data_IF_473676483388
#
_entry.id   IF_473676483388
#
_cell.length_a   1.000
_cell.length_b   1.000
_cell.length_c   1.000
_cell.angle_alpha   90.00
_cell.angle_beta   90.00
_cell.angle_gamma   90.00
#
_symmetry.space_group_name_H-M   'P 1'
#
loop_
_entity.id
_entity.type
_entity.pdbx_description
1 polymer ?
#
# COMPACT_ATOMS: atom_id res chain seq x y z
N UNK A 1 -3.36 -7.41 -11.63
CA UNK A 1 -3.65 -8.51 -10.85
C UNK A 1 -5.04 -9.11 -11.69
N UNK A 2 -5.55 -10.70 -11.91
CA UNK A 2 -6.71 -10.78 -12.86
C UNK A 2 -6.82 -11.99 -11.28
N UNK A 3 -8.29 -11.73 -10.80
CA UNK A 3 -8.38 -12.62 -9.60
C UNK A 3 -8.65 -14.18 -10.33
N UNK A 4 -9.27 -14.10 -11.32
CA UNK A 4 -9.72 -15.75 -12.04
C UNK A 4 -8.67 -16.19 -12.12
N UNK A 5 -7.43 -16.00 -12.08
CA UNK A 5 -6.32 -16.98 -12.03
C UNK A 5 -5.60 -17.19 -10.80
N UNK A 6 -6.29 -16.81 -9.93
CA UNK A 6 -5.41 -17.19 -8.73
C UNK A 6 -7.13 -17.77 -7.53
N UNK A 7 -7.42 -18.62 -7.50
CA UNK A 7 -8.77 -19.00 -7.24
C UNK A 7 -8.75 -19.21 -5.44
N UNK A 8 -7.35 -19.74 -5.24
CA UNK A 8 -7.12 -20.66 -3.58
C UNK A 8 -7.02 -19.06 -2.43
N UNK A 9 -6.47 -17.81 -2.83
CA UNK A 9 -6.28 -17.06 -1.74
C UNK A 9 -6.69 -16.45 -1.76
N UNK A 10 -8.08 -16.00 -1.01
CA UNK A 10 -9.01 -14.86 -1.70
C UNK A 10 -10.51 -14.65 -0.22
N UNK A 11 -10.09 -15.56 0.40
CA UNK A 11 -10.94 -15.31 1.73
C UNK A 11 -10.86 -13.63 1.86
N UNK A 12 -9.93 -13.05 2.32
CA UNK A 12 -10.21 -11.44 2.74
C UNK A 12 -10.46 -10.82 1.67
N UNK A 13 -10.04 -11.06 0.64
CA UNK A 13 -10.51 -10.22 -0.68
C UNK A 13 -11.44 -10.18 -1.27
N UNK A 14 -12.15 -11.24 -1.18
CA UNK A 14 -13.68 -11.39 -1.60
C UNK A 14 -14.32 -11.25 -0.32
N UNK A 15 -14.30 -11.40 0.85
CA UNK A 15 -14.62 -11.19 1.92
C UNK A 15 -15.07 -9.04 1.71
N UNK A 16 -14.00 -8.89 1.63
CA UNK A 16 -13.60 -7.46 1.15
C UNK A 16 -15.45 -6.71 -0.14
N UNK A 17 -14.57 -7.51 -1.24
CA UNK A 17 -15.62 -7.35 -2.43
C UNK A 17 -17.22 -7.09 -1.98
N UNK A 18 -17.47 -7.99 -1.13
CA UNK A 18 -18.73 -8.67 -0.76
C UNK A 18 -19.69 -7.65 0.09
N UNK A 19 -18.65 -6.72 0.93
CA UNK A 19 -19.29 -5.97 1.70
C UNK A 19 -19.17 -4.55 1.41
N UNK A 20 -20.40 -3.89 1.73
CA UNK A 20 -20.69 -2.53 1.89
C UNK A 20 -19.67 -1.75 2.35
N UNK A 21 -19.42 -0.49 2.09
CA UNK A 21 -18.77 0.60 2.00
C UNK A 21 -18.92 0.77 3.83
N UNK A 22 -20.14 0.96 4.10
CA UNK A 22 -20.40 1.64 5.56
C UNK A 22 -19.77 -0.12 6.47
N UNK A 23 -19.83 -1.04 6.05
CA UNK A 23 -19.62 -2.14 6.88
C UNK A 23 -18.16 -2.31 6.87
N UNK A 24 -17.71 -1.51 5.91
CA UNK A 24 -16.00 -1.63 5.79
C UNK A 24 -15.86 -0.75 6.95
N UNK A 25 -15.82 0.51 6.93
CA UNK A 25 -14.89 1.75 7.14
C UNK A 25 -16.07 2.04 8.74
N UNK A 26 -16.75 1.15 9.53
CA UNK A 26 -17.39 1.17 10.41
C UNK A 26 -16.36 0.39 11.57
N UNK A 27 -16.10 -0.23 10.85
CA UNK A 27 -15.43 -1.34 12.04
C UNK A 27 -14.09 -0.63 12.30
N UNK A 28 -13.30 -1.35 13.40
CA UNK A 28 -12.28 -0.82 14.53
C UNK A 28 -10.93 -0.56 13.61
N UNK A 29 -10.36 0.47 13.40
CA UNK A 29 -9.27 0.92 12.84
C UNK A 29 -8.19 0.18 12.77
N UNK A 30 -8.02 -0.56 13.57
CA UNK A 30 -6.92 -1.52 14.23
C UNK A 30 -7.14 -2.52 13.44
N UNK A 31 -8.31 -3.67 13.46
CA UNK A 31 -8.56 -4.80 12.60
C UNK A 31 -8.81 -4.54 11.11
N UNK A 32 -8.98 -3.09 10.97
CA UNK A 32 -9.01 -2.86 9.25
C UNK A 32 -7.55 -2.57 8.62
N UNK A 33 -6.65 -2.23 9.72
CA UNK A 33 -4.92 -2.23 9.33
C UNK A 33 -4.42 -3.33 9.53
N UNK A 34 -4.84 -4.69 10.09
CA UNK A 34 -4.31 -5.99 10.29
C UNK A 34 -4.69 -6.61 9.47
N UNK A 35 -6.20 -6.66 8.81
CA UNK A 35 -6.43 -7.17 7.63
C UNK A 35 -5.68 -6.88 6.54
N UNK A 36 -5.13 -5.07 6.25
CA UNK A 36 -4.80 -5.31 4.96
C UNK A 36 -3.62 -5.68 4.76
N UNK A 37 -2.84 -5.88 6.48
CA UNK A 37 -1.70 -6.99 6.15
C UNK A 37 -1.67 -7.96 5.86
N UNK A 38 -2.47 -8.36 6.66
CA UNK A 38 -3.20 -10.50 6.29
C UNK A 38 -3.44 -10.30 4.32
N UNK A 39 -3.95 -9.26 3.88
CA UNK A 39 -4.45 -9.04 2.32
C UNK A 39 -2.62 -9.48 1.73
N UNK A 40 -2.03 -8.06 1.99
CA UNK A 40 -0.91 -7.96 1.41
C UNK A 40 -0.04 -9.12 1.60
N UNK A 41 -0.10 -10.24 2.61
CA UNK A 41 0.66 -12.04 2.27
C UNK A 41 -0.23 -12.62 1.46
N UNK A 42 -1.62 -12.58 1.26
CA UNK A 42 -2.55 -13.37 0.11
C UNK A 42 -2.37 -12.95 -1.17
N UNK A 43 -1.99 -11.20 -1.55
CA UNK A 43 -1.62 -10.99 -2.54
C UNK A 43 -0.18 -10.95 -3.44
N UNK A 44 0.22 -10.86 -2.47
CA UNK A 44 2.14 -11.08 -2.56
C UNK A 44 2.22 -12.30 -3.59
N UNK A 45 1.82 -13.83 -3.13
CA UNK A 45 2.39 -14.60 -3.58
C UNK A 45 1.86 -14.42 -5.63
N UNK A 46 0.59 -13.88 -5.52
CA UNK A 46 0.41 -13.55 -7.32
C UNK A 46 0.66 -12.37 -7.84
N UNK A 47 1.56 -11.61 -7.07
CA UNK A 47 2.50 -10.83 -7.76
C UNK A 47 3.60 -11.26 -8.17
N UNK A 48 4.22 -12.32 -7.49
CA UNK A 48 5.66 -12.90 -7.39
C UNK A 48 5.39 -13.83 -8.89
N UNK A 49 4.15 -14.45 -8.40
CA UNK A 49 3.71 -15.43 -9.74
C UNK A 49 3.90 -15.19 -11.11
N UNK A 50 3.16 -13.57 -11.22
CA UNK A 50 2.86 -12.66 -12.28
C UNK A 50 4.42 -12.35 -12.89
N UNK A 51 5.11 -11.49 -12.00
CA UNK A 51 6.58 -11.16 -12.29
C UNK A 51 7.21 -12.16 -12.51
N UNK A 52 7.20 -13.59 -12.38
CA UNK A 52 7.72 -14.73 -12.86
C UNK A 52 7.76 -15.16 -14.20
N UNK A 53 6.75 -14.39 -14.40
CA UNK A 53 6.14 -15.05 -16.29
C UNK A 53 6.44 -14.04 -16.91
N UNK A 54 7.20 -12.92 -16.26
CA UNK A 54 7.64 -11.51 -17.40
C UNK A 54 8.89 -11.78 -18.20
N UNK A 55 9.25 -11.54 -18.81
CA UNK A 55 10.35 -11.24 -19.32
C UNK A 55 11.41 -11.11 -19.01
N UNK A 56 12.47 -11.55 -19.02
CA UNK A 56 13.74 -11.16 -18.23
C UNK A 56 14.98 -9.95 -18.84
N UNK A 57 14.23 -9.94 -20.26
CA UNK A 57 15.07 -8.77 -21.22
C UNK A 57 14.74 -7.25 -20.60
N UNK A 58 13.77 -7.13 -20.27
CA UNK A 58 13.34 -6.03 -19.63
C UNK A 58 13.23 -5.61 -18.06
N UNK A 59 13.82 -4.65 -17.72
CA UNK A 59 13.84 -4.09 -16.38
C UNK A 59 12.18 -3.69 -16.01
N UNK A 60 12.18 -4.61 -14.53
CA UNK A 60 10.55 -4.53 -14.14
C UNK A 60 10.32 -3.63 -13.08
N UNK A 61 9.48 -2.75 -13.11
CA UNK A 61 9.39 -1.96 -11.56
C UNK A 61 7.65 -2.61 -10.91
N UNK A 62 7.67 -3.16 -10.22
CA UNK A 62 6.96 -3.75 -9.26
C UNK A 62 6.44 -2.51 -8.27
N UNK A 63 4.81 -2.27 -8.28
CA UNK A 63 4.69 -0.91 -7.35
C UNK A 63 3.41 -1.66 -7.23
N UNK A 64 2.63 -1.20 -5.62
CA UNK A 64 1.47 -1.75 -4.99
C UNK A 64 1.46 -1.65 -3.63
N UNK A 65 0.23 -1.73 -2.51
CA UNK A 65 0.38 -2.00 -1.57
C UNK A 65 0.43 -3.12 -0.94
N UNK A 66 0.62 -3.92 -1.56
CA UNK A 66 0.87 -5.39 -1.08
C UNK A 66 2.48 -5.85 -0.62
N UNK A 67 3.21 -4.81 -1.96
CA UNK A 67 4.72 -4.67 -1.57
C UNK A 67 5.31 -4.30 -0.33
N UNK A 68 4.70 -5.31 0.89
CA UNK A 68 5.33 -4.90 2.05
C UNK A 68 6.54 -5.18 2.46
N UNK A 69 7.41 -4.35 2.95
CA UNK A 69 8.88 -4.74 3.48
C UNK A 69 9.23 -5.95 3.79
N UNK A 70 8.76 -6.48 5.27
CA UNK A 70 8.87 -7.63 5.36
C UNK A 70 8.83 -9.00 4.39
N UNK A 71 7.77 -9.15 3.23
CA UNK A 71 7.96 -9.93 2.10
C UNK A 71 9.12 -9.46 0.95
N UNK A 72 8.60 -8.26 0.65
CA UNK A 72 9.79 -7.84 -0.48
C UNK A 72 11.44 -8.27 0.46
N UNK A 73 11.48 -8.02 1.95
CA UNK A 73 13.13 -8.21 2.11
C UNK A 73 14.06 -10.00 1.61
N UNK A 74 12.91 -10.65 1.79
CA UNK A 74 13.36 -12.12 1.89
C UNK A 74 13.59 -12.89 0.79
N UNK A 75 13.22 -11.90 -0.22
CA UNK A 75 13.20 -12.00 -2.11
C UNK A 75 14.32 -10.63 -2.60
N UNK A 76 14.80 -9.66 -1.83
CA UNK A 76 15.86 -8.52 -2.03
C UNK A 76 17.41 -9.54 -2.00
N UNK A 77 18.07 -9.04 -3.38
CA UNK A 77 19.55 -9.74 -3.18
C UNK A 77 20.30 -8.16 -3.33
N UNK A 78 19.70 -7.19 -3.16
CA UNK A 78 19.99 -5.75 -3.01
C UNK A 78 19.27 -4.76 -2.52
N UNK A 79 19.49 -3.89 -1.09
CA UNK A 79 18.44 -3.27 -0.71
C UNK A 79 18.09 -2.04 -1.38
N UNK A 80 19.08 -1.66 -2.02
CA UNK A 80 18.96 -0.63 -3.25
C UNK A 80 18.13 -0.64 -4.30
N UNK A 81 17.44 -2.17 -4.30
CA UNK A 81 16.20 -2.46 -5.47
C UNK A 81 15.01 -1.77 -4.83
N UNK A 82 14.62 -1.74 -3.85
CA UNK A 82 13.63 -1.25 -3.30
C UNK A 82 13.62 0.13 -2.60
N UNK A 83 12.67 0.66 -2.28
CA UNK A 83 11.90 1.50 -1.28
C UNK A 83 10.33 2.00 -1.25
N UNK A 84 10.24 2.41 -0.22
CA UNK A 84 8.82 2.89 0.30
C UNK A 84 9.21 4.24 0.56
N UNK A 85 8.05 4.75 -0.21
CA UNK A 85 6.95 6.07 -0.37
C UNK A 85 5.77 6.22 0.73
N UNK A 86 6.05 6.68 1.82
CA UNK A 86 5.10 6.55 2.79
C UNK A 86 4.50 8.00 3.51
N UNK A 87 3.53 8.53 3.52
CA UNK A 87 2.85 9.93 3.35
C UNK A 87 2.59 9.72 4.87
N UNK A 88 2.78 11.12 5.38
CA UNK A 88 2.32 11.73 6.54
C UNK A 88 0.59 11.63 6.66
N UNK A 89 0.31 11.57 8.14
CA UNK A 89 -1.00 11.11 8.09
C UNK A 89 -1.95 12.78 8.01
N UNK A 90 -1.14 14.07 7.55
CA UNK A 90 -1.83 15.51 7.83
C UNK A 90 -1.69 15.31 6.16
N UNK A 91 -0.69 15.03 5.27
CA UNK A 91 -0.19 14.65 3.90
C UNK A 91 -1.63 13.47 3.35
N UNK A 92 -1.43 12.64 3.29
CA UNK A 92 -2.93 11.52 3.16
C UNK A 92 -4.35 12.27 3.57
N UNK A 93 -4.77 12.96 4.39
CA UNK A 93 -5.63 13.38 4.74
C UNK A 93 -5.84 14.88 3.46
N UNK A 94 -5.33 15.46 3.69
CA UNK A 94 -5.30 16.90 3.02
C UNK A 94 -5.45 16.29 1.30
N UNK A 95 -4.47 15.22 0.75
CA UNK A 95 -4.56 15.24 -0.53
C UNK A 95 -5.64 13.86 -0.59
N UNK A 96 -5.86 12.92 -0.31
CA UNK A 96 -7.46 12.53 -0.33
C UNK A 96 -8.52 13.32 -0.39
N UNK A 97 -9.12 14.47 0.65
CA UNK A 97 -9.70 15.14 0.46
C UNK A 97 -10.15 15.58 -1.16
N UNK A 98 -9.04 15.93 -1.31
CA UNK A 98 -9.52 16.32 -2.92
C UNK A 98 -9.33 15.40 -4.06
N UNK A 99 -9.80 14.10 -4.07
CA UNK A 99 -9.88 12.99 -4.77
C UNK A 99 -11.46 13.11 -5.00
N UNK A 100 -11.69 13.64 -6.13
CA UNK A 100 -13.74 13.34 -6.72
C UNK A 100 -14.20 12.01 -5.99
N UNK A 101 -13.31 10.91 -6.85
CA UNK A 101 -14.04 9.56 -6.57
C UNK A 101 -14.26 8.99 -5.03
N UNK A 102 -13.62 9.51 -4.14
CA UNK A 102 -13.89 9.31 -2.71
C UNK A 102 -15.48 9.33 -2.64
N UNK A 103 -15.54 10.69 -2.96
CA UNK A 103 -17.04 11.02 -2.41
C UNK A 103 -18.02 9.65 -3.16
N UNK A 104 -17.41 9.32 -3.98
CA UNK A 104 -18.63 7.69 -4.64
C UNK A 104 -18.81 6.46 -3.56
N UNK A 105 -17.55 6.38 -3.01
CA UNK A 105 -17.25 5.30 -1.82
C UNK A 105 -18.15 6.06 -0.45
N UNK A 106 -17.74 7.11 -0.30
CA UNK A 106 -18.38 7.61 1.07
C UNK A 106 -19.89 7.85 1.23
N UNK A 107 -20.40 7.87 -0.22
CA UNK A 107 -21.69 8.56 -0.28
C UNK A 107 -22.87 7.15 -0.03
N UNK A 108 -22.30 6.14 -0.01
CA UNK A 108 -22.83 4.85 0.94
C UNK A 108 -23.15 4.99 1.69
N UNK A 109 -22.11 5.21 2.72
CA UNK A 109 -21.96 5.34 4.09
C UNK A 109 -23.23 6.26 4.66
N UNK A 110 -23.79 5.49 5.87
CA UNK A 110 -24.26 6.32 6.88
C UNK A 110 -24.00 7.57 7.33
N UNK A 111 -22.88 7.43 8.07
CA UNK A 111 -21.46 8.72 8.34
C UNK A 111 -20.32 8.80 7.39
N UNK A 112 -20.51 9.84 6.45
CA UNK A 112 -19.30 9.65 4.97
C UNK A 112 -18.37 10.32 5.79
N UNK A 113 -18.52 11.45 7.16
CA UNK A 113 -17.30 12.33 7.35
C UNK A 113 -16.76 10.87 9.05
N UNK A 114 -17.31 10.31 9.41
CA UNK A 114 -16.87 9.17 10.34
C UNK A 114 -15.97 7.95 9.66
N UNK A 115 -16.67 7.36 8.33
CA UNK A 115 -16.18 6.86 7.32
C UNK A 115 -14.96 7.04 6.74
N UNK A 116 -14.94 8.44 6.55
CA UNK A 116 -13.63 8.65 5.59
C UNK A 116 -12.36 8.85 7.00
N UNK A 117 -12.80 9.76 8.09
CA UNK A 117 -11.61 9.49 9.70
C UNK A 117 -11.38 8.02 9.54
N UNK A 118 -12.32 7.51 9.58
CA UNK A 118 -11.55 5.75 9.66
C UNK A 118 -10.89 5.34 9.17
N UNK A 119 -11.18 5.45 7.28
CA UNK A 119 -10.34 4.91 6.63
C UNK A 119 -8.74 5.48 6.36
N UNK A 120 -8.78 6.89 6.52
CA UNK A 120 -7.72 7.37 7.02
C UNK A 120 -6.67 7.10 7.99
N UNK A 121 -7.47 6.88 9.38
CA UNK A 121 -7.11 6.11 10.18
C UNK A 121 -6.19 5.20 10.32
N UNK A 122 -7.12 4.08 9.51
CA UNK A 122 -6.69 3.06 9.01
C UNK A 122 -5.12 2.68 7.90
N UNK A 123 -5.20 3.74 7.04
CA UNK A 123 -4.05 3.67 5.80
C UNK A 123 -2.91 4.26 6.78
N UNK A 124 -3.14 5.09 7.91
CA UNK A 124 -2.18 5.61 8.36
C UNK A 124 -1.50 4.33 9.58
N UNK A 125 -1.96 4.01 10.07
CA UNK A 125 -1.69 3.24 10.98
C UNK A 125 -0.86 1.59 9.88
N UNK A 126 -1.92 1.57 8.98
CA UNK A 126 -1.08 0.70 8.19
C UNK A 126 0.19 0.55 7.32
N UNK A 127 0.73 2.74 7.40
CA UNK A 127 1.59 3.06 6.91
C UNK A 127 2.56 2.86 8.06
N UNK A 128 2.66 3.28 9.11
CA UNK A 128 3.02 2.93 10.33
C UNK A 128 3.40 1.49 10.35
N UNK A 129 3.32 0.32 10.19
CA UNK A 129 3.81 -0.91 9.95
C UNK A 129 4.00 -1.16 9.12
N UNK A 130 3.95 -0.88 7.32
CA UNK A 130 4.95 -0.17 6.69
C UNK A 130 6.39 0.34 7.53
N UNK A 131 6.35 1.15 7.81
CA UNK A 131 7.63 1.98 8.59
C UNK A 131 8.25 1.35 8.93
N UNK A 132 7.46 0.22 10.38
CA UNK A 132 8.42 -0.70 11.21
C UNK A 132 9.26 -1.90 10.72
N UNK A 133 8.09 -1.90 9.28
CA UNK A 133 8.80 -3.44 8.96
C UNK A 133 10.14 -3.10 8.12
N UNK A 134 9.58 -1.93 7.36
CA UNK A 134 11.53 -1.34 6.72
C UNK A 134 12.71 -0.97 7.51
N UNK A 135 11.91 -0.65 8.60
CA UNK A 135 13.29 0.02 9.84
C UNK A 135 13.97 -1.67 10.15
N UNK A 136 12.97 -2.70 10.80
CA UNK A 136 13.58 -3.65 11.28
C UNK A 136 14.20 -4.66 10.24
N UNK A 137 14.24 -4.38 8.45
CA UNK A 137 14.88 -5.29 7.55
C UNK A 137 16.07 -3.88 6.94
N UNK A 138 15.88 -2.88 7.52
CA UNK A 138 16.96 -1.40 7.30
C UNK A 138 16.89 -1.58 5.84
N UNK A 139 15.22 -1.43 5.38
CA UNK A 139 15.13 -0.65 4.23
C UNK A 139 14.88 0.53 4.11
N UNK A 140 15.12 0.99 3.11
CA UNK A 140 15.26 2.75 2.93
C UNK A 140 13.29 2.76 2.68
N UNK A 141 12.94 4.10 3.62
CA UNK A 141 11.75 5.16 3.31
C UNK A 141 12.14 6.20 3.18
N UNK A 142 10.93 6.42 2.37
CA UNK A 142 10.86 8.27 1.97
C UNK A 142 9.29 8.48 2.45
N UNK A 143 9.99 9.71 3.69
CA UNK A 143 8.38 10.00 4.59
C UNK A 143 7.88 10.97 3.32
N UNK A 144 6.69 11.20 3.05
CA UNK A 144 6.08 12.61 2.01
C UNK A 144 5.14 13.19 2.87
N UNK A 145 5.61 14.33 3.08
CA UNK A 145 4.96 15.29 3.82
C UNK A 145 5.14 17.23 3.77
N UNK A 146 5.39 17.14 2.45
CA UNK A 146 5.34 18.83 1.13
C UNK A 146 6.56 19.08 1.84
N UNK A 147 7.33 18.57 2.51
CA UNK A 147 8.35 19.19 2.37
C UNK A 147 9.58 19.17 1.48
N UNK A 148 9.47 17.86 0.90
CA UNK A 148 10.38 17.60 -0.40
C UNK A 148 9.58 17.85 -1.64
N UNK A 149 10.10 18.51 -2.83
CA UNK A 149 9.74 18.56 -4.54
C UNK A 149 9.43 16.96 -4.76
N UNK A 150 8.53 17.10 -5.83
CA UNK A 150 8.53 15.73 -6.57
C UNK A 150 9.64 15.22 -7.00
N UNK A 151 10.20 16.48 -7.40
CA UNK A 151 12.39 16.64 -8.34
C UNK A 151 13.31 16.21 -7.48
N UNK A 152 13.22 16.44 -5.80
CA UNK A 152 14.15 16.18 -4.78
C UNK A 152 13.49 14.69 -4.64
N UNK A 153 12.60 14.29 -4.64
CA UNK A 153 12.04 13.06 -3.77
C UNK A 153 12.41 12.11 -5.39
N UNK A 154 12.15 12.57 -6.38
CA UNK A 154 12.85 11.58 -7.69
C UNK A 154 14.50 11.00 -7.70
N UNK A 155 15.05 12.49 -7.96
CA UNK A 155 16.35 12.61 -7.28
C UNK A 155 16.93 11.70 -6.14
N UNK A 156 16.42 11.76 -5.45
CA UNK A 156 16.63 11.02 -3.98
C UNK A 156 16.28 9.37 -4.22
N UNK A 157 15.08 8.91 -5.25
CA UNK A 157 14.37 7.66 -5.02
C UNK A 157 15.75 7.15 -6.50
N UNK A 158 16.03 7.99 -7.74
CA UNK A 158 17.01 7.96 -9.13
C UNK A 158 18.69 7.60 -8.13
N UNK A 159 19.02 8.05 -7.09
CA UNK A 159 20.18 7.86 -6.33
C UNK A 159 20.33 6.47 -6.03
N UNK A 160 19.31 6.43 -5.27
CA UNK A 160 18.91 4.64 -4.19
C UNK A 160 18.93 4.02 -5.23
N UNK A 161 18.66 3.57 -6.13
CA UNK A 161 18.45 2.92 -7.04
C UNK A 161 19.59 2.81 -8.32
N UNK A 162 20.63 3.58 -7.93
CA UNK A 162 21.78 3.78 -8.39
C UNK A 162 21.65 4.39 -10.68
N UNK A 163 20.67 5.22 -10.37
CA UNK A 163 20.05 5.50 -11.69
C UNK A 163 20.80 7.12 -11.90
N UNK A 164 21.51 7.56 -10.98
CA UNK A 164 21.77 8.96 -10.72
C UNK A 164 23.34 9.41 -11.63
#
# INVERSE_FOLDING_TARGET
MNPNQHPASHWISTKIQESAWDEIWMRPVHILAEEQVSLAHEEFEMIINDLLKMPKSTPILAEGIALIPELVAKLLLDKKRAIWLVPSKDFQIKHYSMRTWINDILRDCLDPAKAFKNWMAKDHMYAETVVEQADRNNLMVIKVDDEQSIEENTKNIAEHFGLS
#
